data_IF_726682036122
#
_entry.id   IF_726682036122
#
_cell.length_a   1.000
_cell.length_b   1.000
_cell.length_c   1.000
_cell.angle_alpha   90.00
_cell.angle_beta   90.00
_cell.angle_gamma   90.00
#
_symmetry.space_group_name_H-M   'P 1'
#
loop_
_entity.id
_entity.type
_entity.pdbx_description
1 polymer ?
#
# COMPACT_ATOMS: atom_id res chain seq x y z
N UNK A 1 33.49 -29.72 -52.29
CA UNK A 1 34.98 -29.85 -52.40
C UNK A 1 35.96 -29.16 -52.82
N UNK A 2 36.02 -27.92 -52.87
CA UNK A 2 37.59 -27.02 -52.56
C UNK A 2 38.58 -27.30 -51.79
N UNK A 3 37.43 -27.37 -50.49
CA UNK A 3 38.33 -26.69 -49.34
C UNK A 3 39.42 -28.14 -48.63
N UNK A 4 38.84 -29.48 -49.24
CA UNK A 4 39.34 -30.94 -48.97
C UNK A 4 40.22 -31.04 -50.54
N UNK A 5 39.93 -30.45 -51.12
CA UNK A 5 41.52 -30.32 -52.37
C UNK A 5 42.68 -29.55 -51.81
N UNK A 6 42.42 -28.17 -51.26
CA UNK A 6 43.18 -27.51 -50.65
C UNK A 6 43.93 -28.15 -49.54
N UNK A 7 43.21 -28.42 -48.49
CA UNK A 7 43.93 -29.08 -47.62
C UNK A 7 45.06 -30.11 -47.83
N UNK A 8 44.54 -31.06 -48.94
CA UNK A 8 45.66 -31.93 -49.32
C UNK A 8 46.86 -31.56 -49.81
N UNK A 9 47.10 -30.70 -50.43
CA UNK A 9 48.26 -29.89 -50.84
C UNK A 9 48.94 -29.27 -50.20
N UNK A 10 48.96 -29.10 -48.94
CA UNK A 10 49.15 -28.75 -47.90
C UNK A 10 50.27 -28.87 -46.82
N UNK A 11 51.79 -28.91 -47.06
CA UNK A 11 53.20 -29.25 -46.05
C UNK A 11 52.19 -29.74 -45.15
N UNK A 12 52.80 -30.76 -44.20
CA UNK A 12 52.17 -31.87 -43.04
C UNK A 12 52.16 -30.77 -41.69
N UNK A 13 53.29 -29.92 -41.77
CA UNK A 13 53.29 -28.64 -40.77
C UNK A 13 52.02 -27.83 -40.29
N UNK A 14 52.20 -27.22 -42.07
CA UNK A 14 51.11 -26.79 -42.08
C UNK A 14 49.07 -27.02 -41.44
N UNK A 15 49.29 -28.70 -41.67
CA UNK A 15 48.09 -28.87 -41.78
C UNK A 15 47.72 -29.06 -40.39
N UNK A 16 49.10 -29.28 -39.32
CA UNK A 16 49.00 -29.54 -38.33
C UNK A 16 48.75 -28.14 -37.31
N UNK A 17 49.44 -27.42 -37.36
CA UNK A 17 49.20 -26.09 -37.16
C UNK A 17 47.93 -25.46 -37.48
N UNK A 18 47.08 -25.60 -38.62
CA UNK A 18 45.72 -25.43 -38.76
C UNK A 18 44.35 -26.17 -38.04
N UNK A 19 44.88 -27.64 -38.04
CA UNK A 19 43.88 -28.28 -37.00
C UNK A 19 44.22 -27.74 -35.08
N UNK A 20 45.26 -27.66 -34.66
CA UNK A 20 45.86 -26.96 -33.53
C UNK A 20 44.67 -26.04 -33.24
N UNK A 21 44.94 -24.83 -34.15
CA UNK A 21 44.49 -23.54 -34.00
C UNK A 21 42.92 -23.70 -34.24
N UNK A 22 41.95 -24.74 -35.25
CA UNK A 22 41.40 -25.14 -34.88
C UNK A 22 40.42 -25.43 -33.85
N UNK A 23 41.00 -25.87 -33.09
CA UNK A 23 40.76 -26.97 -31.93
C UNK A 23 40.82 -26.11 -30.75
N UNK A 24 41.81 -24.99 -30.80
CA UNK A 24 42.11 -23.86 -29.80
C UNK A 24 40.62 -22.53 -30.10
N UNK A 25 40.20 -22.96 -30.83
CA UNK A 25 39.55 -21.77 -31.20
C UNK A 25 37.72 -22.25 -30.94
N UNK A 26 37.71 -23.61 -30.94
CA UNK A 26 36.50 -24.39 -30.26
C UNK A 26 36.70 -24.35 -28.50
N UNK A 27 37.58 -24.40 -28.45
CA UNK A 27 37.76 -24.52 -26.94
C UNK A 27 37.46 -23.17 -26.10
N UNK A 28 37.97 -22.01 -26.84
CA UNK A 28 37.77 -20.75 -26.85
C UNK A 28 36.11 -20.18 -26.47
N UNK A 29 35.58 -20.86 -27.95
CA UNK A 29 34.16 -20.52 -28.25
C UNK A 29 33.12 -21.44 -26.81
N UNK A 30 33.32 -22.51 -26.55
CA UNK A 30 32.77 -23.48 -25.52
C UNK A 30 32.97 -22.55 -24.19
N UNK A 31 34.59 -22.55 -24.02
CA UNK A 31 34.19 -21.28 -22.61
C UNK A 31 33.78 -20.16 -22.51
N UNK A 32 33.70 -19.38 -23.86
CA UNK A 32 33.19 -18.06 -23.66
C UNK A 32 31.52 -18.27 -23.57
N UNK A 33 31.03 -19.17 -24.06
CA UNK A 33 29.57 -19.90 -24.25
C UNK A 33 28.93 -20.39 -22.79
N UNK A 34 30.32 -20.98 -22.18
CA UNK A 34 29.82 -21.37 -20.62
C UNK A 34 29.64 -20.03 -19.49
N UNK A 35 30.78 -19.70 -19.57
CA UNK A 35 30.62 -18.35 -18.67
C UNK A 35 30.09 -17.80 -18.88
N UNK A 36 29.32 -17.23 -20.26
CA UNK A 36 27.74 -16.58 -20.97
C UNK A 36 26.65 -17.10 -20.27
N UNK A 37 26.93 -17.97 -20.23
CA UNK A 37 25.39 -18.92 -19.22
C UNK A 37 25.64 -18.90 -18.24
N UNK A 38 26.41 -19.09 -17.18
CA UNK A 38 26.75 -18.98 -15.83
C UNK A 38 26.68 -17.42 -15.76
N UNK A 39 26.74 -16.47 -16.06
CA UNK A 39 26.79 -14.90 -16.07
C UNK A 39 25.36 -14.66 -16.22
N UNK A 40 24.78 -14.97 -17.24
CA UNK A 40 22.90 -14.80 -17.35
C UNK A 40 22.47 -15.33 -15.89
N UNK A 41 22.76 -16.76 -16.09
CA UNK A 41 22.24 -17.36 -14.68
C UNK A 41 22.49 -16.33 -13.38
N UNK A 42 23.34 -15.96 -13.28
CA UNK A 42 23.60 -15.32 -11.76
C UNK A 42 23.04 -14.13 -12.01
N UNK A 43 23.15 -13.48 -13.03
CA UNK A 43 22.65 -11.77 -12.65
C UNK A 43 20.96 -11.97 -12.86
N UNK A 44 20.18 -13.43 -13.18
CA UNK A 44 19.03 -13.48 -13.23
C UNK A 44 18.55 -13.61 -12.01
N UNK A 45 19.48 -14.29 -11.20
CA UNK A 45 19.13 -15.22 -9.42
C UNK A 45 19.10 -14.05 -8.96
N UNK A 46 20.14 -13.33 -9.02
CA UNK A 46 20.40 -11.68 -8.14
C UNK A 46 19.21 -10.71 -8.35
N UNK A 47 19.13 -10.81 -9.58
CA UNK A 47 17.44 -9.97 -9.84
C UNK A 47 16.75 -10.57 -9.29
N UNK A 48 16.05 -11.76 -9.27
CA UNK A 48 14.80 -12.42 -8.46
C UNK A 48 15.12 -11.95 -6.84
N UNK A 49 16.42 -12.30 -6.67
CA UNK A 49 16.64 -12.20 -4.78
C UNK A 49 16.05 -11.03 -4.58
N UNK A 50 16.85 -9.73 -5.37
CA UNK A 50 16.60 -8.22 -4.77
C UNK A 50 14.92 -7.78 -5.08
N UNK A 51 14.46 -8.05 -6.49
CA UNK A 51 12.83 -8.29 -6.24
C UNK A 51 12.53 -8.61 -4.76
N UNK A 52 12.18 -10.05 -4.88
CA UNK A 52 11.85 -10.66 -3.69
C UNK A 52 11.82 -10.15 -2.24
N UNK A 53 13.29 -9.37 -2.04
CA UNK A 53 13.78 -8.91 -1.05
C UNK A 53 12.81 -7.48 -0.86
N UNK A 54 13.07 -6.90 -2.03
CA UNK A 54 12.21 -5.67 -2.14
C UNK A 54 10.93 -5.50 -1.69
N UNK A 55 9.91 -6.73 -2.14
CA UNK A 55 8.31 -6.88 -2.22
C UNK A 55 8.23 -7.51 -0.61
N UNK A 56 9.16 -8.12 -0.34
CA UNK A 56 9.49 -8.49 1.20
C UNK A 56 9.28 -7.57 2.25
N UNK A 57 10.15 -6.65 1.85
CA UNK A 57 10.47 -5.26 2.32
C UNK A 57 9.02 -4.32 2.28
N UNK A 58 8.89 -4.14 1.46
CA UNK A 58 7.21 -3.18 1.25
C UNK A 58 6.54 -3.83 1.88
N UNK A 59 5.98 -4.95 1.93
CA UNK A 59 4.78 -5.98 3.05
C UNK A 59 5.06 -5.82 4.16
N UNK A 60 6.45 -6.02 4.58
CA UNK A 60 6.75 -5.27 5.83
C UNK A 60 6.71 -4.03 6.45
N UNK A 61 6.63 -2.87 5.55
CA UNK A 61 6.05 -1.61 5.95
C UNK A 61 4.75 -1.53 5.64
N UNK A 62 3.94 -2.29 4.66
CA UNK A 62 2.27 -2.09 5.09
C UNK A 62 1.93 -2.78 6.09
N UNK A 63 2.30 -3.97 6.24
CA UNK A 63 1.94 -4.75 7.68
C UNK A 63 1.84 -3.49 9.01
N UNK A 64 2.86 -2.69 8.77
CA UNK A 64 3.26 -2.14 10.43
C UNK A 64 2.53 -1.14 10.13
N UNK A 65 2.20 -0.39 9.55
CA UNK A 65 1.29 0.68 8.87
C UNK A 65 0.10 0.60 9.00
N UNK A 66 -0.28 -0.96 8.69
CA UNK A 66 -1.83 -1.58 8.57
C UNK A 66 -1.96 -1.58 10.53
N UNK A 67 -1.04 -2.30 11.12
CA UNK A 67 -0.96 -2.53 12.57
C UNK A 67 -1.20 -0.97 13.48
N UNK A 68 -0.49 0.00 12.93
CA UNK A 68 -0.54 1.21 13.64
C UNK A 68 -1.81 2.07 13.35
N UNK A 69 -2.64 1.80 12.22
CA UNK A 69 -3.59 2.60 12.12
C UNK A 69 -4.70 2.37 12.58
N UNK A 70 -4.63 0.66 12.87
CA UNK A 70 -5.74 -0.06 13.34
C UNK A 70 -5.30 0.45 15.22
N UNK A 71 -4.32 0.31 15.67
CA UNK A 71 -4.04 0.85 17.34
C UNK A 71 -4.89 2.04 17.17
N UNK A 72 -4.28 2.74 16.44
CA UNK A 72 -4.80 4.25 16.49
C UNK A 72 -6.51 4.51 16.75
N UNK A 73 -7.52 3.86 15.31
CA UNK A 73 -8.34 3.80 15.54
C UNK A 73 -9.04 3.20 16.53
N UNK A 74 -8.47 2.11 16.88
CA UNK A 74 -9.22 1.54 18.39
C UNK A 74 -9.07 1.94 19.98
N UNK A 75 -8.10 2.97 19.71
CA UNK A 75 -7.36 3.86 20.87
C UNK A 75 -8.69 4.66 20.43
N UNK A 76 -9.16 5.88 19.53
CA UNK A 76 -9.69 6.51 19.07
C UNK A 76 -11.24 6.41 20.04
N UNK A 77 -11.27 5.00 18.89
CA UNK A 77 -12.85 4.42 19.37
C UNK A 77 -13.52 4.04 20.47
N UNK A 78 -12.09 3.81 21.56
CA UNK A 78 -12.40 3.32 23.36
C UNK A 78 -12.26 4.91 24.04
N UNK A 79 -11.68 5.83 23.56
CA UNK A 79 -11.75 7.15 24.13
C UNK A 79 -12.88 7.21 24.43
N UNK A 80 -13.17 8.14 25.91
CA UNK A 80 -14.50 8.58 26.24
C UNK A 80 -15.17 9.69 25.87
N UNK A 81 -14.27 10.48 25.11
CA UNK A 81 -14.25 11.88 24.58
C UNK A 81 -14.73 11.43 22.77
N UNK A 82 -14.27 11.16 22.67
CA UNK A 82 -14.61 10.28 21.09
C UNK A 82 -16.81 9.80 21.66
N UNK A 83 -17.01 9.03 21.97
CA UNK A 83 -17.85 8.20 22.39
C UNK A 83 -18.63 9.47 23.06
N UNK A 84 -18.61 10.41 23.58
CA UNK A 84 -19.59 11.78 23.96
C UNK A 84 -19.63 12.37 22.80
N UNK A 85 -18.71 12.78 22.15
CA UNK A 85 -18.57 13.47 20.75
C UNK A 85 -19.53 13.05 19.80
N UNK A 86 -19.66 11.93 19.65
CA UNK A 86 -20.14 10.88 19.09
C UNK A 86 -21.94 10.70 19.40
N UNK A 87 -21.89 10.32 20.61
CA UNK A 87 -23.59 10.24 21.29
C UNK A 87 -24.03 11.62 20.92
N UNK A 88 -23.12 12.86 21.37
CA UNK A 88 -23.94 14.30 21.15
C UNK A 88 -23.79 14.76 20.23
N UNK A 89 -23.29 14.29 19.21
CA UNK A 89 -23.76 14.78 17.63
C UNK A 89 -25.20 13.79 16.87
N UNK A 90 -25.46 12.31 17.72
CA UNK A 90 -26.18 12.07 17.17
C UNK A 90 -27.74 12.35 17.95
N UNK A 91 -27.26 13.51 18.92
CA UNK A 91 -28.78 14.15 19.65
C UNK A 91 -28.71 15.14 18.71
N UNK A 92 -28.03 15.47 17.80
CA UNK A 92 -28.18 16.92 16.93
C UNK A 92 -27.23 18.18 17.43
N UNK A 93 -26.48 17.68 18.64
CA UNK A 93 -25.94 18.36 19.53
C UNK A 93 -24.18 19.08 19.10
N UNK A 94 -23.88 20.40 18.87
CA UNK A 94 -22.45 20.43 18.76
C UNK A 94 -21.02 19.93 19.40
N UNK A 95 -20.78 18.95 18.85
CA UNK A 95 -19.74 18.05 19.58
C UNK A 95 -18.55 18.11 19.16
N UNK A 96 -18.26 19.25 18.18
CA UNK A 96 -16.25 18.87 18.07
C UNK A 96 -15.53 19.60 18.95
N UNK A 97 -16.42 20.57 19.65
CA UNK A 97 -15.33 20.88 20.77
C UNK A 97 -14.40 19.99 21.51
N UNK A 98 -15.48 18.86 22.01
CA UNK A 98 -14.80 17.62 22.52
C UNK A 98 -14.12 16.71 21.94
N UNK A 99 -13.75 16.81 20.61
CA UNK A 99 -12.67 16.10 19.56
C UNK A 99 -11.38 16.40 19.58
N UNK A 100 -10.88 18.10 20.33
CA UNK A 100 -10.13 18.80 20.46
C UNK A 100 -8.71 18.31 20.88
N UNK A 101 -8.80 17.88 21.94
CA UNK A 101 -7.59 17.04 22.90
C UNK A 101 -7.05 15.64 21.99
N UNK A 102 -8.04 15.04 21.61
CA UNK A 102 -8.00 13.54 20.60
C UNK A 102 -7.35 14.40 19.70
N UNK A 103 -7.93 15.12 18.68
CA UNK A 103 -7.15 15.49 17.89
C UNK A 103 -5.63 16.08 18.00
N UNK A 104 -5.57 17.10 18.67
CA UNK A 104 -4.31 17.70 19.51
C UNK A 104 -3.66 16.85 19.36
N UNK A 105 -3.92 15.44 20.59
CA UNK A 105 -2.91 14.27 20.96
C UNK A 105 -2.01 13.80 19.32
N UNK A 106 -3.28 13.60 18.83
CA UNK A 106 -3.03 12.79 17.20
C UNK A 106 -1.94 13.53 16.43
N UNK A 107 -2.22 14.71 16.30
CA UNK A 107 -1.53 15.35 15.38
C UNK A 107 0.23 15.34 15.79
N UNK A 108 0.57 15.52 17.07
CA UNK A 108 2.01 15.07 17.46
C UNK A 108 2.55 14.00 16.71
N UNK A 109 1.92 12.70 16.29
CA UNK A 109 2.51 11.24 16.10
C UNK A 109 2.61 11.37 14.26
N UNK A 110 2.03 12.48 13.61
CA UNK A 110 1.78 11.75 12.22
C UNK A 110 2.28 12.69 11.19
N UNK A 111 2.70 12.36 10.71
CA UNK A 111 3.03 13.32 9.34
C UNK A 111 2.59 13.22 7.57
N UNK A 112 1.28 12.54 8.03
CA UNK A 112 0.94 11.67 6.75
C UNK A 112 -0.74 11.11 6.53
N UNK A 113 -1.25 11.78 7.70
CA UNK A 113 -2.86 10.84 8.09
C UNK A 113 -3.55 12.06 8.05
N UNK A 114 -4.91 11.75 7.03
CA UNK A 114 -6.48 12.33 7.55
C UNK A 114 -7.08 11.69 8.65
N UNK A 115 -7.91 12.20 9.41
CA UNK A 115 -8.50 11.93 10.81
C UNK A 115 -9.45 12.30 10.67
N UNK A 116 -11.12 11.63 10.38
CA UNK A 116 -12.12 12.30 10.32
C UNK A 116 -13.25 11.80 11.06
N UNK A 117 -14.27 12.03 12.08
CA UNK A 117 -15.10 11.27 12.92
C UNK A 117 -16.27 11.88 11.96
N UNK A 118 -17.20 10.59 11.96
CA UNK A 118 -18.70 10.65 11.29
C UNK A 118 -19.63 10.00 12.26
N UNK A 119 -20.74 10.99 12.47
CA UNK A 119 -21.90 10.42 13.38
C UNK A 119 -22.70 9.33 12.21
N UNK A 120 -23.83 8.73 13.16
CA UNK A 120 -24.70 7.46 12.61
C UNK A 120 -25.22 8.49 10.95
N UNK A 121 -25.42 9.53 10.82
CA UNK A 121 -26.21 9.99 9.86
C UNK A 121 -25.16 10.39 8.73
N UNK A 122 -24.14 10.08 9.00
CA UNK A 122 -22.68 10.23 8.10
C UNK A 122 -22.10 11.47 7.83
N UNK A 123 -22.43 12.57 8.80
CA UNK A 123 -21.87 13.95 8.79
C UNK A 123 -20.59 13.95 9.64
N UNK A 124 -20.38 14.56 8.75
CA UNK A 124 -18.53 15.19 9.57
C UNK A 124 -18.49 15.94 11.27
N UNK A 125 -18.36 15.04 12.12
CA UNK A 125 -18.06 15.81 12.74
C UNK A 125 -17.16 16.93 13.69
N UNK A 126 -16.32 16.62 13.25
CA UNK A 126 -14.20 16.74 13.44
C UNK A 126 -13.37 15.90 12.42
N UNK A 127 -12.29 17.20 11.89
CA UNK A 127 -11.00 16.12 11.19
C UNK A 127 -10.17 16.91 11.33
N UNK A 128 -8.91 16.26 11.54
CA UNK A 128 -7.73 16.58 11.20
C UNK A 128 -7.11 16.35 10.19
N UNK A 129 -6.44 17.08 8.97
CA UNK A 129 -5.31 17.05 7.90
C UNK A 129 -4.46 17.96 8.42
N UNK A 130 -3.19 17.26 7.45
CA UNK A 130 -1.82 18.10 7.64
C UNK A 130 -2.05 18.72 6.28
N UNK A 131 -2.81 18.86 5.26
CA UNK A 131 -3.25 19.49 3.74
C UNK A 131 -4.57 20.95 4.24
N UNK A 132 -3.83 21.98 4.21
CA UNK A 132 -5.28 22.71 4.49
C UNK A 132 -6.01 23.14 3.43
N UNK A 133 -6.00 22.53 2.46
CA UNK A 133 -7.00 22.23 1.44
C UNK A 133 -7.99 21.01 1.42
N UNK A 134 -7.43 20.18 2.54
CA UNK A 134 -8.97 19.06 3.01
C UNK A 134 -9.58 19.36 3.54
N UNK A 135 -10.65 18.80 2.82
CA UNK A 135 -12.13 19.50 2.90
C UNK A 135 -13.09 17.82 2.81
N UNK A 136 -13.02 17.32 3.81
CA UNK A 136 -14.14 16.30 3.96
C UNK A 136 -15.52 16.22 3.36
N UNK A 137 -16.07 14.99 2.63
CA UNK A 137 -17.16 14.87 2.23
C UNK A 137 -18.48 14.38 3.29
N UNK A 138 -19.44 14.60 3.68
CA UNK A 138 -20.54 13.62 4.47
C UNK A 138 -20.70 12.36 3.70
N UNK A 139 -20.85 11.22 4.38
CA UNK A 139 -21.50 9.85 3.68
C UNK A 139 -22.56 9.76 4.07
N UNK A 140 -23.23 9.31 3.10
CA UNK A 140 -24.73 8.60 2.60
C UNK A 140 -24.75 7.20 3.41
N UNK A 141 -25.13 7.38 4.84
CA UNK A 141 -25.44 5.72 5.29
C UNK A 141 -26.08 4.46 4.42
N UNK A 142 -27.29 5.42 3.70
CA UNK A 142 -27.40 4.05 2.91
C UNK A 142 -27.13 3.77 1.60
N UNK A 143 -26.30 4.29 1.19
CA UNK A 143 -25.13 3.57 0.12
C UNK A 143 -24.20 2.27 0.64
N UNK A 144 -24.67 1.70 0.08
CA UNK A 144 -23.86 0.28 0.65
C UNK A 144 -22.85 -0.17 -0.32
N UNK A 145 -22.39 1.05 -1.29
CA UNK A 145 -21.55 0.56 -2.47
C UNK A 145 -19.95 1.03 -1.33
N UNK A 146 -20.25 2.34 -0.51
CA UNK A 146 -19.47 2.58 -0.19
C UNK A 146 -18.89 1.75 1.71
N UNK A 147 -18.22 1.72 2.15
CA UNK A 147 -17.52 1.12 3.17
C UNK A 147 -18.40 1.43 4.81
N UNK A 148 -18.35 3.17 4.30
CA UNK A 148 -19.34 3.65 5.84
C UNK A 148 -20.88 3.34 5.45
N UNK A 149 -21.77 3.18 4.63
CA UNK A 149 -22.53 2.40 4.63
C UNK A 149 -23.14 1.00 4.83
N UNK A 150 -21.78 0.70 4.53
CA UNK A 150 -21.91 -0.91 4.85
C UNK A 150 -21.60 -1.21 6.49
N UNK A 151 -20.46 -0.57 6.95
CA UNK A 151 -20.13 -0.76 8.42
C UNK A 151 -21.49 -0.25 9.03
N UNK A 152 -21.83 0.79 8.86
CA UNK A 152 -23.29 1.22 9.89
C UNK A 152 -24.53 0.34 9.42
N UNK A 153 -24.42 -0.22 8.20
CA UNK A 153 -25.87 -1.38 7.85
C UNK A 153 -25.63 -3.35 8.52
N UNK A 154 -24.06 -3.23 9.30
CA UNK A 154 -23.42 -4.45 9.91
C UNK A 154 -23.63 -5.28 8.74
N UNK A 155 -23.60 -5.06 7.82
CA UNK A 155 -24.16 -6.14 6.22
C UNK A 155 -23.05 -7.22 6.22
N UNK A 156 -21.54 -6.95 6.70
CA UNK A 156 -20.69 -7.79 7.11
C UNK A 156 -20.00 -8.40 8.26
N UNK A 157 -20.83 -8.11 9.32
CA UNK A 157 -20.36 -8.05 10.86
C UNK A 157 -19.18 -7.76 11.14
N UNK A 158 -18.56 -6.94 10.26
CA UNK A 158 -17.13 -6.50 10.50
C UNK A 158 -17.08 -5.10 11.20
N UNK A 159 -16.25 -4.31 11.86
CA UNK A 159 -16.00 -2.97 12.83
C UNK A 159 -15.17 -2.53 12.13
N UNK A 160 -14.28 -3.26 11.37
CA UNK A 160 -13.43 -2.21 10.21
C UNK A 160 -13.26 -2.54 8.31
N UNK A 161 -13.11 -1.82 7.75
CA UNK A 161 -12.97 -2.22 6.28
C UNK A 161 -12.20 -1.30 5.94
N UNK A 162 -10.64 -1.94 4.76
CA UNK A 162 -9.58 -1.13 4.06
C UNK A 162 -10.43 -0.56 2.82
N UNK A 163 -10.68 0.68 2.62
CA UNK A 163 -10.75 1.30 1.17
C UNK A 163 -9.41 1.66 -0.28
N UNK A 164 -8.99 1.34 -0.86
CA UNK A 164 -8.24 1.99 -1.76
C UNK A 164 -8.77 2.99 -2.68
N UNK A 165 -8.56 3.73 -2.64
CA UNK A 165 -9.19 5.26 -3.76
C UNK A 165 -7.83 5.38 -4.27
N UNK A 166 -8.32 5.14 -5.79
CA UNK A 166 -6.89 5.50 -6.86
C UNK A 166 -7.10 6.75 -6.93
N UNK A 167 -6.13 7.13 -7.40
CA UNK A 167 -5.53 8.59 -8.18
C UNK A 167 -6.79 9.23 -9.27
N UNK A 168 -7.68 10.22 -9.40
CA UNK A 168 -8.83 10.90 -9.55
C UNK A 168 -9.85 10.67 -8.99
N UNK A 169 -9.68 9.61 -8.65
CA UNK A 169 -11.32 9.27 -7.56
C UNK A 169 -12.04 10.42 -6.68
N UNK A 170 -12.98 11.22 -7.12
CA UNK A 170 -12.92 12.32 -6.28
C UNK A 170 -14.56 11.77 -5.50
N UNK A 171 -13.94 10.84 -4.41
CA UNK A 171 -15.56 9.95 -3.86
C UNK A 171 -15.16 10.62 -2.27
N UNK A 172 -13.90 11.22 -1.69
CA UNK A 172 -14.15 11.53 0.00
C UNK A 172 -13.34 13.04 -0.47
N UNK A 173 -12.92 13.65 -0.83
CA UNK A 173 -12.50 14.99 -0.95
C UNK A 173 -12.59 15.90 -2.34
N UNK A 174 -12.88 17.18 -2.11
CA UNK A 174 -13.58 17.94 -3.05
C UNK A 174 -12.26 18.12 -3.85
N UNK A 175 -10.86 17.93 -3.73
CA UNK A 175 -9.67 18.87 -4.23
C UNK A 175 -8.52 17.90 -4.27
N UNK A 176 -8.67 16.58 -3.96
CA UNK A 176 -7.06 16.26 -3.80
C UNK A 176 -7.24 15.03 -4.73
N UNK A 177 -6.60 14.86 -5.25
CA UNK A 177 -6.27 13.89 -6.62
C UNK A 177 -5.49 12.59 -6.41
N UNK A 178 -4.80 12.59 -4.74
CA UNK A 178 -3.87 11.71 -4.85
C UNK A 178 -4.42 10.35 -4.28
N UNK A 179 -3.39 9.43 -4.64
CA UNK A 179 -4.17 7.88 -4.27
C UNK A 179 -3.69 7.47 -2.88
N UNK A 180 -5.07 6.98 -2.17
CA UNK A 180 -5.48 7.27 -0.39
C UNK A 180 -5.29 6.05 -0.37
N UNK A 181 -5.19 5.58 0.90
CA UNK A 181 -5.42 4.19 1.93
C UNK A 181 -6.29 4.48 2.98
N UNK A 182 -7.22 4.21 2.85
CA UNK A 182 -7.97 4.58 4.16
C UNK A 182 -8.78 3.72 4.67
N UNK A 183 -8.58 3.53 6.30
CA UNK A 183 -9.17 2.48 7.20
C UNK A 183 -10.14 3.01 7.90
N UNK A 184 -11.44 2.58 7.45
CA UNK A 184 -12.82 2.93 8.13
C UNK A 184 -13.57 1.65 9.52
N UNK A 185 -13.72 2.80 10.48
CA UNK A 185 -13.62 1.78 11.58
C UNK A 185 -15.11 2.26 12.55
N UNK A 186 -15.80 1.39 12.72
CA UNK A 186 -16.79 1.41 13.32
C UNK A 186 -16.69 1.71 14.67
N UNK A 187 -17.12 2.60 15.29
CA UNK A 187 -17.55 3.09 16.79
C UNK A 187 -18.55 2.33 17.64
N UNK A 188 -18.07 1.76 18.64
CA UNK A 188 -19.14 1.27 19.46
C UNK A 188 -19.18 1.92 21.01
N UNK A 189 -19.98 1.88 21.43
CA UNK A 189 -20.70 2.27 23.01
C UNK A 189 -20.01 1.05 23.78
N UNK A 190 -19.27 1.36 24.54
CA UNK A 190 -18.49 0.82 25.29
C UNK A 190 -19.19 -0.23 26.48
N UNK A 191 -20.43 0.35 27.03
CA UNK A 191 -21.06 -0.35 27.53
C UNK A 191 -21.87 -1.10 26.54
N UNK A 192 -23.15 -0.02 26.07
CA UNK A 192 -24.34 -1.05 25.38
C UNK A 192 -23.94 -1.47 24.17
N UNK A 193 -22.53 -1.57 23.67
CA UNK A 193 -21.96 -2.19 22.21
C UNK A 193 -22.79 -1.66 20.99
N UNK A 194 -23.56 -0.90 20.62
CA UNK A 194 -24.38 -0.12 19.48
C UNK A 194 -23.38 1.12 19.20
N UNK A 195 -23.75 1.28 18.05
CA UNK A 195 -23.03 1.58 17.07
C UNK A 195 -23.04 3.63 17.21
N UNK A 196 -22.26 4.28 17.29
CA UNK A 196 -22.32 5.05 18.08
C UNK A 196 -21.81 5.99 16.72
N UNK A 197 -20.96 5.85 15.50
CA UNK A 197 -20.10 6.62 14.64
C UNK A 197 -18.71 5.70 13.93
N UNK A 198 -18.43 6.72 12.94
CA UNK A 198 -17.17 5.83 12.06
C UNK A 198 -16.30 6.79 11.95
N UNK A 199 -15.04 6.01 12.53
CA UNK A 199 -13.66 6.75 11.84
C UNK A 199 -13.12 6.85 11.00
N UNK A 200 -12.69 7.47 9.94
CA UNK A 200 -11.82 7.32 8.75
C UNK A 200 -10.41 7.80 9.32
N UNK A 201 -9.62 7.12 8.78
CA UNK A 201 -8.13 7.52 8.54
C UNK A 201 -7.77 6.99 7.50
N UNK A 202 -6.88 8.24 6.86
CA UNK A 202 -6.40 7.93 5.33
C UNK A 202 -5.04 8.23 5.07
N UNK A 203 -4.44 7.72 5.00
CA UNK A 203 -3.13 7.57 4.33
C UNK A 203 -3.13 8.33 3.26
N UNK A 204 -1.88 9.65 2.61
CA UNK A 204 -1.59 9.77 1.41
C UNK A 204 -0.47 8.63 0.64
N UNK A 205 -0.73 7.70 -0.10
CA UNK A 205 0.23 6.98 -0.94
C UNK A 205 1.68 7.28 -1.38
N UNK A 206 1.42 8.38 -1.58
CA UNK A 206 2.84 9.09 -2.13
C UNK A 206 3.56 9.41 -1.43
N UNK A 207 4.01 9.20 0.03
CA UNK A 207 5.04 9.28 1.03
C UNK A 207 5.12 8.06 1.51
#
# INVERSE_FOLDING_TARGET
MLLKKWFYDLRLITKICIIVQALVLVVFVCQVFVLSQIGMRSIRNERYRSASGSVAHANLLIQKEEVYLMGLASNCAISAEVQEALQESNRGNNSAALLNDVLSATQYGMSALNLIFYNLDGVVIDYMSIDASFNPINQNPTDLSRPFGRLINKRNGLNYEWEFIPQHAMDLFEQDNSPKVTLWYLVKDNSSKQSLGVIALSLDSRK
#
